data_IF_444305004107
#
_entry.id   IF_444305004107
#
_cell.length_a   1.000
_cell.length_b   1.000
_cell.length_c   1.000
_cell.angle_alpha   90.00
_cell.angle_beta   90.00
_cell.angle_gamma   90.00
#
_symmetry.space_group_name_H-M   'P 1'
#
loop_
_entity.id
_entity.type
_entity.pdbx_description
1 polymer ?
#
# COMPACT_ATOMS: atom_id res chain seq x y z
N UNK A 1 35.55 -21.16 -17.44
CA UNK A 1 35.43 -21.49 -15.83
C UNK A 1 35.09 -19.90 -15.45
N UNK A 2 34.82 -18.92 -16.46
CA UNK A 2 34.48 -17.71 -15.50
C UNK A 2 33.06 -17.43 -15.78
N UNK A 3 32.18 -17.81 -16.20
CA UNK A 3 31.03 -17.47 -16.77
C UNK A 3 29.57 -17.41 -15.71
N UNK A 4 30.09 -18.79 -14.86
CA UNK A 4 29.36 -19.41 -13.92
C UNK A 4 29.52 -19.14 -12.81
N UNK A 5 30.59 -17.75 -12.06
CA UNK A 5 30.50 -17.13 -11.19
C UNK A 5 29.61 -15.85 -10.90
N UNK A 6 29.55 -15.35 -12.36
CA UNK A 6 28.72 -13.67 -12.78
C UNK A 6 27.59 -14.12 -12.34
N UNK A 7 26.93 -15.49 -13.12
CA UNK A 7 25.21 -15.89 -12.81
C UNK A 7 24.73 -15.96 -11.44
N UNK A 8 26.03 -16.70 -10.82
CA UNK A 8 25.56 -16.68 -9.27
C UNK A 8 25.41 -15.77 -8.18
N UNK A 9 26.25 -14.73 -8.85
CA UNK A 9 26.54 -13.65 -8.04
C UNK A 9 25.03 -12.30 -8.27
N UNK A 10 24.75 -12.69 -9.16
CA UNK A 10 23.21 -11.80 -9.68
C UNK A 10 21.80 -12.40 -9.12
N UNK A 11 21.79 -13.57 -9.19
CA UNK A 11 20.82 -14.61 -8.78
C UNK A 11 20.88 -14.66 -7.26
N UNK A 12 21.80 -14.35 -6.75
CA UNK A 12 21.98 -14.03 -5.26
C UNK A 12 21.55 -12.62 -4.66
N UNK A 13 21.80 -11.62 -5.71
CA UNK A 13 21.30 -10.09 -5.57
C UNK A 13 19.76 -10.24 -5.99
N UNK A 14 19.39 -10.76 -6.78
CA UNK A 14 17.86 -10.77 -7.08
C UNK A 14 17.12 -11.32 -6.28
N UNK A 15 17.63 -12.48 -5.47
CA UNK A 15 17.10 -13.34 -4.48
C UNK A 15 16.99 -12.46 -3.30
N UNK A 16 17.93 -11.92 -2.80
CA UNK A 16 17.96 -10.47 -1.43
C UNK A 16 17.03 -9.68 -1.71
N UNK A 17 17.35 -8.75 -2.75
CA UNK A 17 15.56 -7.82 -3.37
C UNK A 17 14.68 -8.19 -3.74
N UNK A 18 14.53 -9.73 -3.67
CA UNK A 18 13.25 -10.40 -3.40
C UNK A 18 12.68 -10.38 -1.98
N UNK A 19 14.05 -10.63 -0.80
CA UNK A 19 13.42 -10.89 0.25
C UNK A 19 12.94 -9.62 0.84
N UNK A 20 13.99 -8.52 0.48
CA UNK A 20 13.91 -6.83 1.10
C UNK A 20 12.02 -6.46 0.79
N UNK A 21 11.76 -7.04 -0.79
CA UNK A 21 10.37 -6.57 -1.84
C UNK A 21 10.14 -7.27 -0.93
N UNK A 22 9.31 -8.53 -0.48
CA UNK A 22 8.72 -9.22 0.48
C UNK A 22 8.15 -8.81 1.69
N UNK A 23 8.35 -7.73 2.02
CA UNK A 23 8.33 -7.51 3.31
C UNK A 23 7.40 -6.00 3.63
N UNK A 24 7.71 -5.20 2.53
CA UNK A 24 6.85 -4.16 2.39
C UNK A 24 5.60 -4.78 2.11
N UNK A 25 5.20 -5.57 1.15
CA UNK A 25 4.52 -6.20 0.33
C UNK A 25 3.22 -7.00 1.24
N UNK A 26 3.47 -7.57 2.45
CA UNK A 26 2.85 -8.06 3.46
C UNK A 26 2.50 -7.18 4.70
N UNK A 27 3.19 -5.59 4.54
CA UNK A 27 3.21 -4.58 5.90
C UNK A 27 1.74 -3.72 4.74
N UNK A 28 1.90 -3.49 3.80
CA UNK A 28 1.08 -2.27 2.90
C UNK A 28 0.12 -3.41 1.91
N UNK A 29 0.11 -4.33 1.86
CA UNK A 29 -1.27 -4.59 1.07
C UNK A 29 -1.47 -6.06 2.29
N UNK A 30 -2.62 -6.05 2.88
CA UNK A 30 -3.00 -7.26 3.71
C UNK A 30 -3.46 -8.54 2.80
N UNK A 31 -2.89 -9.56 3.26
CA UNK A 31 -3.66 -10.91 2.30
C UNK A 31 -5.12 -11.02 1.82
N UNK A 32 -5.66 -10.64 2.89
CA UNK A 32 -7.36 -10.29 2.46
C UNK A 32 -7.59 -9.61 1.37
N UNK A 33 -6.92 -8.37 1.64
CA UNK A 33 -7.04 -7.15 0.36
C UNK A 33 -6.85 -7.92 -0.66
N UNK A 34 -5.20 -8.61 -0.95
CA UNK A 34 -5.16 -9.58 -2.19
C UNK A 34 -6.25 -10.62 -2.59
N UNK A 35 -6.62 -11.44 -2.02
CA UNK A 35 -8.08 -12.04 -2.11
C UNK A 35 -8.87 -11.76 -2.92
N UNK A 36 -9.45 -9.94 -2.24
CA UNK A 36 -10.70 -9.45 -2.54
C UNK A 36 -10.41 -9.15 -4.00
N UNK A 37 -8.92 -7.88 -4.04
CA UNK A 37 -8.75 -7.54 -5.60
C UNK A 37 -8.39 -9.05 -6.53
N UNK A 38 -7.77 -9.63 -6.35
CA UNK A 38 -7.97 -11.45 -7.12
C UNK A 38 -9.01 -11.58 -7.50
N UNK A 39 -10.23 -11.59 -6.48
CA UNK A 39 -11.83 -12.65 -6.70
C UNK A 39 -12.30 -11.22 -7.88
N UNK A 40 -12.13 -10.05 -7.28
CA UNK A 40 -12.51 -9.04 -8.19
C UNK A 40 -12.19 -9.08 -9.83
N UNK A 41 -10.92 -9.09 -10.08
CA UNK A 41 -9.80 -9.08 -11.20
C UNK A 41 -10.22 -10.76 -11.76
N UNK A 42 -10.70 -11.61 -10.55
CA UNK A 42 -10.74 -12.85 -11.34
C UNK A 42 -12.07 -13.22 -12.21
N UNK A 43 -12.91 -12.45 -11.34
CA UNK A 43 -14.31 -12.53 -11.56
C UNK A 43 -14.44 -11.52 -13.12
N UNK A 44 -13.51 -10.53 -13.55
CA UNK A 44 -12.98 -9.94 -14.68
C UNK A 44 -12.42 -11.10 -15.45
N UNK A 45 -11.12 -11.63 -15.17
CA UNK A 45 -10.51 -12.45 -15.96
C UNK A 45 -11.31 -13.31 -16.32
N UNK A 46 -12.40 -14.05 -15.50
CA UNK A 46 -12.96 -15.14 -15.90
C UNK A 46 -13.96 -14.93 -17.10
N UNK A 47 -14.70 -13.47 -17.29
CA UNK A 47 -15.29 -13.13 -18.18
C UNK A 47 -14.67 -13.22 -19.08
N UNK A 48 -13.33 -12.05 -19.10
CA UNK A 48 -12.34 -12.06 -20.19
C UNK A 48 -12.44 -13.11 -21.14
N UNK A 49 -11.48 -13.93 -20.27
CA UNK A 49 -11.29 -15.74 -20.93
C UNK A 49 -12.13 -16.33 -21.11
N UNK A 50 -13.74 -16.61 -20.74
CA UNK A 50 -14.72 -16.96 -21.25
C UNK A 50 -15.30 -15.94 -22.90
N UNK A 51 -14.47 -14.82 -23.08
CA UNK A 51 -14.56 -14.43 -24.05
C UNK A 51 -13.72 -14.81 -24.86
N UNK A 52 -12.29 -15.53 -25.00
CA UNK A 52 -11.38 -15.53 -25.47
C UNK A 52 -11.10 -16.34 -25.70
N UNK A 53 -10.85 -17.66 -26.17
CA UNK A 53 -10.29 -18.46 -26.50
C UNK A 53 -8.78 -18.51 -26.39
N UNK A 54 -8.84 -19.79 -25.36
CA UNK A 54 -7.43 -20.28 -24.90
C UNK A 54 -5.76 -20.35 -25.37
N UNK A 55 -5.30 -19.13 -25.05
CA UNK A 55 -4.01 -19.03 -25.27
C UNK A 55 -2.97 -19.00 -23.76
N UNK A 56 -3.60 -18.97 -22.39
CA UNK A 56 -2.87 -18.48 -21.30
C UNK A 56 -3.49 -19.15 -20.45
N UNK A 57 -3.40 -19.60 -19.04
CA UNK A 57 -3.58 -20.37 -18.09
C UNK A 57 -3.97 -19.76 -16.90
N UNK A 58 -5.08 -19.26 -16.26
CA UNK A 58 -5.89 -18.49 -15.22
C UNK A 58 -4.45 -18.41 -14.05
N UNK A 59 -4.48 -19.27 -13.59
CA UNK A 59 -3.05 -19.38 -12.61
C UNK A 59 -1.70 -18.38 -12.91
N UNK A 60 -1.47 -18.44 -14.53
CA UNK A 60 -0.30 -18.00 -15.01
C UNK A 60 -0.91 -16.37 -15.24
N UNK A 61 -2.13 -16.01 -15.68
CA UNK A 61 -2.84 -14.58 -15.41
C UNK A 61 -2.73 -14.01 -14.07
N UNK A 62 -2.99 -15.04 -13.20
CA UNK A 62 -3.35 -14.68 -11.65
C UNK A 62 -1.66 -13.79 -11.36
N UNK A 63 -1.17 -15.00 -11.64
CA UNK A 63 0.20 -14.56 -11.25
C UNK A 63 0.77 -12.78 -11.64
N UNK A 64 1.02 -13.17 -13.02
CA UNK A 64 1.06 -11.88 -13.48
C UNK A 64 0.43 -10.54 -13.07
N UNK A 65 -1.41 -10.75 -12.58
CA UNK A 65 -1.77 -9.74 -12.34
C UNK A 65 -1.43 -9.20 -10.83
N UNK A 66 -0.84 -10.68 -10.32
CA UNK A 66 -0.38 -9.49 -8.47
C UNK A 66 0.62 -9.18 -8.98
N UNK A 67 1.67 -9.84 -9.64
CA UNK A 67 2.97 -9.16 -9.82
C UNK A 67 2.71 -7.50 -10.36
N UNK A 68 1.80 -7.23 -11.42
CA UNK A 68 1.36 -5.96 -11.78
C UNK A 68 0.84 -4.98 -10.76
N UNK A 69 -0.06 -5.48 -10.34
CA UNK A 69 -0.90 -4.43 -8.68
C UNK A 69 0.48 -4.09 -7.83
N UNK A 70 1.18 -5.05 -7.41
CA UNK A 70 2.32 -4.93 -6.21
C UNK A 70 3.42 -3.66 -6.84
N UNK A 71 4.05 -4.13 -8.20
CA UNK A 71 4.49 -3.13 -8.87
C UNK A 71 4.30 -2.02 -9.28
N UNK A 72 2.95 -1.47 -9.66
CA UNK A 72 2.28 -0.28 -9.42
C UNK A 72 1.74 -0.03 -8.19
N UNK A 73 1.63 -0.37 -7.54
CA UNK A 73 1.67 0.04 -5.91
C UNK A 73 2.95 0.60 -5.46
N UNK A 74 3.99 -0.02 -5.95
CA UNK A 74 5.23 0.15 -5.56
C UNK A 74 5.81 1.73 -5.95
N UNK A 75 5.77 1.52 -7.19
CA UNK A 75 5.86 2.45 -8.01
C UNK A 75 5.31 3.67 -7.26
N UNK A 76 4.12 4.00 -7.41
CA UNK A 76 2.97 4.93 -6.98
C UNK A 76 3.27 5.61 -5.02
N UNK A 77 3.71 4.59 -4.56
CA UNK A 77 4.87 5.34 -3.09
C UNK A 77 5.78 5.74 -2.97
N UNK A 78 6.54 5.14 -4.19
CA UNK A 78 7.96 6.37 -4.00
C UNK A 78 7.42 7.40 -4.50
N UNK A 79 6.99 7.53 -5.76
CA UNK A 79 6.13 8.85 -6.48
C UNK A 79 5.83 9.96 -5.39
N UNK A 80 4.76 9.32 -4.19
CA UNK A 80 3.90 9.30 -3.47
C UNK A 80 5.19 10.46 -2.23
N UNK A 81 6.81 9.49 -2.11
CA UNK A 81 7.52 10.60 -1.16
C UNK A 81 7.40 9.44 -0.36
N UNK A 82 7.15 8.34 -0.44
CA UNK A 82 7.09 7.03 0.49
C UNK A 82 8.52 6.31 0.17
N UNK A 83 9.00 6.49 1.44
CA UNK A 83 10.55 5.05 1.24
C UNK A 83 9.74 3.66 1.61
N UNK A 84 10.08 3.09 0.91
CA UNK A 84 9.83 1.87 1.10
C UNK A 84 10.44 1.01 2.26
N UNK A 85 11.85 1.63 1.79
CA UNK A 85 13.27 0.78 2.88
C UNK A 85 12.64 0.70 4.45
N UNK A 86 11.61 2.17 5.00
CA UNK A 86 11.10 2.37 6.26
C UNK A 86 10.11 0.93 6.68
N UNK A 87 9.72 0.78 5.55
CA UNK A 87 8.86 -0.70 6.03
C UNK A 87 9.45 -1.78 5.65
N UNK A 88 11.12 -2.17 6.04
CA UNK A 88 11.74 -2.76 6.34
C UNK A 88 12.02 -3.68 7.95
N UNK A 89 12.10 -4.63 8.21
CA UNK A 89 12.18 -5.17 10.03
C UNK A 89 13.23 -4.16 10.75
N UNK A 90 14.05 -3.61 10.50
CA UNK A 90 15.00 -2.71 11.21
C UNK A 90 14.43 -2.05 11.58
N UNK A 91 13.17 -1.06 11.53
CA UNK A 91 12.75 0.15 12.00
C UNK A 91 11.97 -0.53 13.34
N UNK A 92 12.51 -0.62 14.24
CA UNK A 92 11.48 -0.98 15.51
C UNK A 92 10.63 0.62 16.02
N UNK A 93 10.76 1.95 15.42
CA UNK A 93 10.19 3.08 16.28
C UNK A 93 8.80 3.66 14.97
N UNK A 94 7.92 3.30 15.37
CA UNK A 94 6.47 3.89 15.06
C UNK A 94 6.41 5.58 15.01
N UNK A 95 5.71 6.20 13.79
CA UNK A 95 5.72 7.39 14.15
C UNK A 95 4.01 7.61 15.20
N UNK A 96 4.20 8.79 15.69
CA UNK A 96 3.21 9.47 16.10
C UNK A 96 2.46 9.92 15.23
N UNK A 97 2.29 10.75 14.02
CA UNK A 97 1.53 10.99 13.20
C UNK A 97 1.22 10.83 12.26
N UNK A 98 1.72 9.71 11.56
CA UNK A 98 1.27 9.21 10.38
C UNK A 98 0.75 7.33 11.02
N UNK A 99 -0.29 6.96 10.01
CA UNK A 99 -1.10 5.83 10.37
C UNK A 99 -1.38 5.11 9.07
N UNK A 100 -1.19 3.42 8.75
CA UNK A 100 -1.16 3.30 7.81
C UNK A 100 -2.94 2.62 8.17
N UNK A 101 -3.84 2.64 6.90
CA UNK A 101 -4.82 1.81 7.00
C UNK A 101 -5.10 0.68 5.40
N UNK A 102 -5.55 0.16 6.47
CA UNK A 102 -5.37 -1.05 5.36
C UNK A 102 -7.06 -2.06 5.78
N UNK A 103 -7.28 -2.80 4.63
CA UNK A 103 -8.66 -3.60 4.83
C UNK A 103 -9.74 -2.75 4.31
N UNK A 104 -9.30 -2.15 3.35
CA UNK A 104 -10.00 -0.87 2.52
C UNK A 104 -11.10 -1.20 1.13
N UNK A 105 -11.96 -1.33 1.37
CA UNK A 105 -12.90 -1.84 -0.06
C UNK A 105 -11.86 -1.08 -1.73
N UNK A 106 -12.04 -2.53 -2.85
CA UNK A 106 -11.41 -1.71 -3.91
C UNK A 106 -12.23 -1.03 -4.57
N UNK A 107 -11.74 0.22 -5.21
CA UNK A 107 -11.88 1.92 -5.39
C UNK A 107 -12.23 2.53 -4.60
N UNK A 108 -11.68 2.55 -3.22
CA UNK A 108 -11.86 3.76 -2.35
C UNK A 108 -11.42 4.43 -2.77
N UNK A 109 -11.21 5.89 -2.36
CA UNK A 109 -10.93 6.89 -3.22
C UNK A 109 -10.18 7.79 -2.17
N UNK A 110 -9.14 8.18 -1.90
CA UNK A 110 -8.16 9.51 -1.06
C UNK A 110 -9.33 10.03 -0.35
N UNK A 111 -10.05 10.98 -1.26
CA UNK A 111 -11.42 12.34 -0.90
C UNK A 111 -12.11 11.41 0.43
N UNK A 112 -12.67 9.89 0.54
CA UNK A 112 -13.40 9.20 0.86
C UNK A 112 -12.88 9.36 1.96
N UNK A 113 -10.97 8.69 2.06
CA UNK A 113 -10.32 8.24 2.95
C UNK A 113 -10.10 9.81 4.14
N UNK A 114 -10.00 10.95 3.21
CA UNK A 114 -9.79 12.07 3.98
C UNK A 114 -10.89 12.61 4.66
N UNK A 115 -12.05 12.36 4.31
CA UNK A 115 -13.29 12.53 5.02
C UNK A 115 -13.56 12.17 6.29
N UNK A 116 -13.24 10.86 6.10
CA UNK A 116 -12.98 9.63 7.23
C UNK A 116 -12.70 10.46 8.36
N UNK A 117 -11.24 10.43 8.22
CA UNK A 117 -9.73 11.00 9.13
C UNK A 117 -9.98 12.33 9.30
N UNK A 118 -10.14 13.61 8.69
CA UNK A 118 -10.28 15.01 8.80
C UNK A 118 -11.51 15.30 9.89
N UNK A 119 -12.45 14.49 10.29
CA UNK A 119 -13.05 14.51 11.70
C UNK A 119 -12.45 14.57 12.76
N UNK A 120 -11.22 14.02 13.23
CA UNK A 120 -10.42 13.72 14.14
C UNK A 120 -9.18 14.48 14.19
N UNK A 121 -9.00 15.71 13.21
CA UNK A 121 -8.20 16.76 13.52
C UNK A 121 -7.65 16.73 11.54
N UNK A 122 -6.68 17.96 11.86
CA UNK A 122 -6.14 18.38 10.48
C UNK A 122 -5.08 17.56 10.21
N UNK A 123 -4.79 17.31 8.60
CA UNK A 123 -4.46 16.11 7.33
C UNK A 123 -3.23 16.88 6.74
N UNK A 124 -2.11 16.62 6.91
CA UNK A 124 -1.32 16.71 6.06
C UNK A 124 -1.03 15.93 4.58
N UNK A 125 -1.12 14.95 4.39
CA UNK A 125 -0.78 13.71 3.23
C UNK A 125 -1.81 12.43 3.12
N UNK A 126 -2.58 12.51 2.30
CA UNK A 126 -3.51 11.26 2.50
C UNK A 126 -3.23 10.62 1.06
N UNK A 127 -2.48 9.61 1.23
CA UNK A 127 -1.37 8.46 0.03
C UNK A 127 -2.28 7.27 -0.06
N UNK A 128 -3.21 7.21 -0.99
CA UNK A 128 -3.77 6.28 -1.29
C UNK A 128 -3.38 5.20 -2.84
N UNK A 129 -3.04 4.50 -2.98
CA UNK A 129 -2.82 3.62 -4.30
C UNK A 129 -3.79 2.83 -4.97
N UNK A 130 -3.72 3.34 -6.79
CA UNK A 130 -4.93 3.87 -7.52
C UNK A 130 -5.89 1.97 -6.71
N UNK A 131 -5.16 0.98 -6.70
CA UNK A 131 -6.16 -0.57 -6.25
C UNK A 131 -7.00 0.03 -4.86
N UNK A 132 -6.76 0.65 -3.81
CA UNK A 132 -8.21 1.60 -3.34
C UNK A 132 -8.02 0.68 -2.20
N UNK A 133 -6.80 -0.20 -1.80
CA UNK A 133 -7.54 -1.13 -0.74
C UNK A 133 -6.40 -0.79 0.93
N UNK A 134 -5.61 0.21 0.22
CA UNK A 134 -5.02 0.49 1.41
C UNK A 134 -4.28 1.80 1.17
N UNK A 135 -4.00 2.33 2.81
CA UNK A 135 -3.74 3.75 1.62
C UNK A 135 -2.49 4.17 3.38
N UNK A 136 -2.20 5.83 3.44
CA UNK A 136 -1.28 6.39 4.56
C UNK A 136 -1.99 7.69 4.62
N UNK A 137 -2.01 7.75 5.89
CA UNK A 137 -2.68 9.42 6.49
C UNK A 137 -1.72 10.01 7.22
N UNK A 138 -1.28 10.56 6.98
CA UNK A 138 -0.68 11.84 7.75
C UNK A 138 -1.12 12.74 8.60
N UNK A 139 -1.93 13.18 9.74
CA UNK A 139 -2.25 14.42 10.82
C UNK A 139 -0.68 15.11 10.60
N UNK A 140 -1.20 16.31 11.04
CA UNK A 140 -0.67 17.38 11.50
C UNK A 140 0.15 17.68 12.89
N UNK A 141 -0.74 17.18 13.78
CA UNK A 141 -0.66 16.82 15.08
C UNK A 141 -0.80 15.81 15.95
N UNK A 142 0.28 15.08 16.77
CA UNK A 142 0.56 13.83 17.41
C UNK A 142 -1.13 13.40 17.79
N UNK A 143 -1.74 14.56 18.80
CA UNK A 143 -2.76 14.62 19.46
C UNK A 143 -3.58 14.20 18.73
N UNK A 144 -4.22 14.67 17.52
CA UNK A 144 -5.28 14.27 16.81
C UNK A 144 -5.04 13.15 15.92
N UNK A 145 -3.71 12.57 15.49
CA UNK A 145 -3.60 11.17 15.10
C UNK A 145 -3.76 10.37 16.11
N UNK A 146 -3.33 10.46 17.33
CA UNK A 146 -3.94 9.31 18.55
C UNK A 146 -5.03 9.34 18.65
N UNK A 147 -6.29 10.27 19.19
CA UNK A 147 -7.93 10.28 19.00
C UNK A 147 -8.11 10.07 17.51
N UNK A 148 -7.48 10.34 16.12
CA UNK A 148 -8.22 9.63 14.80
C UNK A 148 -8.19 8.20 15.08
N UNK A 149 -6.61 7.55 15.48
CA UNK A 149 -6.14 6.18 15.56
C UNK A 149 -7.34 5.33 17.00
N UNK A 150 -7.52 5.73 17.78
CA UNK A 150 -8.12 5.37 19.04
C UNK A 150 -9.87 5.27 18.40
N UNK A 151 -10.57 5.84 18.05
CA UNK A 151 -11.74 6.03 17.38
C UNK A 151 -12.04 5.54 16.36
N UNK A 152 -11.10 5.22 15.20
CA UNK A 152 -11.00 4.91 13.76
C UNK A 152 -10.88 3.29 14.21
N UNK A 153 -9.90 2.61 14.95
CA UNK A 153 -9.17 1.01 15.42
C UNK A 153 -11.11 0.59 15.60
N UNK A 154 -10.88 -0.36 14.98
CA UNK A 154 -12.31 -1.30 15.09
C UNK A 154 -13.05 -1.13 14.82
N UNK A 155 -13.35 0.00 14.20
CA UNK A 155 -14.32 0.19 13.34
C UNK A 155 -15.15 0.07 12.21
N UNK A 156 -15.78 -0.13 11.60
CA UNK A 156 -16.30 -0.46 9.81
C UNK A 156 -16.08 0.80 9.03
N UNK A 157 -15.73 0.28 7.90
CA UNK A 157 -15.19 1.67 6.71
C UNK A 157 -16.46 0.74 5.48
N UNK A 158 -17.65 1.57 5.38
CA UNK A 158 -18.61 0.79 4.45
C UNK A 158 -18.93 -0.61 4.93
N UNK A 159 -18.96 -1.73 4.66
CA UNK A 159 -18.95 -3.13 5.08
C UNK A 159 -17.55 -3.75 5.25
N UNK A 160 -16.77 -3.12 5.35
CA UNK A 160 -15.59 -3.64 6.18
C UNK A 160 -14.87 -3.63 7.15
N UNK A 161 -14.12 -3.96 8.58
CA UNK A 161 -13.21 -3.63 10.16
C UNK A 161 -12.22 -2.51 8.77
N UNK A 162 -11.61 -1.42 9.77
CA UNK A 162 -10.74 -0.85 9.15
C UNK A 162 -9.32 -1.48 10.53
N UNK A 163 -8.22 -1.84 9.41
CA UNK A 163 -6.80 -2.19 10.11
C UNK A 163 -5.90 -0.86 10.38
N UNK A 164 -5.87 -0.14 11.40
CA UNK A 164 -5.29 0.51 11.76
C UNK A 164 -3.51 0.11 12.35
N UNK A 165 -2.67 0.67 11.49
CA UNK A 165 -1.28 0.39 12.16
C UNK A 165 -0.45 1.76 12.10
N UNK A 166 0.28 1.88 13.37
CA UNK A 166 1.07 3.18 13.35
C UNK A 166 2.54 2.90 12.24
N UNK A 167 2.60 4.08 11.55
CA UNK A 167 3.71 3.83 10.25
C UNK A 167 4.89 3.47 10.27
N UNK A 168 5.93 3.21 10.43
CA UNK A 168 7.07 3.18 11.10
C UNK A 168 7.98 5.07 10.42
N UNK A 169 8.78 5.03 11.47
CA UNK A 169 9.09 6.05 11.65
C UNK A 169 10.07 6.54 10.17
N UNK A 170 10.13 7.48 9.71
CA UNK A 170 10.49 8.59 8.44
C UNK A 170 10.27 7.70 7.19
N UNK A 171 8.19 7.33 7.25
CA UNK A 171 7.59 6.96 6.34
C UNK A 171 7.74 7.54 5.06
N UNK A 172 8.04 8.69 5.14
CA UNK A 172 8.27 9.35 4.22
C UNK A 172 9.49 10.55 4.43
N UNK A 173 10.06 10.74 2.41
CA UNK A 173 11.49 11.01 2.77
C UNK A 173 11.23 12.67 3.03
N UNK A 174 10.06 13.65 2.77
CA UNK A 174 10.40 14.89 3.50
C UNK A 174 9.43 15.10 4.49
N UNK A 175 9.75 16.05 5.43
CA UNK A 175 8.54 16.88 5.89
C UNK A 175 7.64 17.50 5.21
N UNK A 176 6.12 17.67 5.84
CA UNK A 176 5.55 18.22 5.02
C UNK A 176 5.33 19.74 5.30
N UNK A 177 5.89 19.98 3.83
CA UNK A 177 5.58 21.44 4.04
C UNK A 177 4.14 21.43 3.28
N UNK A 178 3.67 22.21 3.82
CA UNK A 178 2.54 22.84 4.29
C UNK A 178 2.21 24.12 3.22
N UNK A 179 2.03 23.89 2.12
CA UNK A 179 2.00 25.27 0.86
C UNK A 179 0.79 26.16 1.80
N UNK A 180 0.98 27.15 2.76
CA UNK A 180 0.73 28.39 2.70
C UNK A 180 0.72 29.11 1.36
N UNK A 181 -0.07 29.37 0.76
CA UNK A 181 -0.58 30.34 -0.70
C UNK A 181 -0.18 29.41 -2.01
N UNK A 182 -1.37 28.67 -2.68
CA UNK A 182 -1.81 28.91 -3.79
C UNK A 182 -2.97 29.30 -3.76
N UNK A 183 -2.88 30.46 -3.82
CA UNK A 183 -4.49 31.39 -4.46
C UNK A 183 -4.66 31.24 -5.57
N UNK A 184 -5.71 31.16 -6.26
CA UNK A 184 -6.19 30.60 -7.60
C UNK A 184 -5.96 31.29 -8.60
#
# INVERSE_FOLDING_TARGET
MQRDRVSRRSNRRKRRDCRAGHNWNTLFIGSGAVVDLMSEKYNRSKQEILNSEGKQSVAVNLALGETQIVDETKRFLEDSGISLDAFTTSNIKRSNTVILVKNLPAKTTAQELSQLFCRYGELGRVVLPPAGVTGVVEYLDPSEARKGFKNLAYSKFKYLPLYLEWAPLNVFRSEFSGNLHQTW
#
